data_IF_362919419305
#
_entry.id   IF_362919419305
#
_cell.length_a   1.000
_cell.length_b   1.000
_cell.length_c   1.000
_cell.angle_alpha   90.00
_cell.angle_beta   90.00
_cell.angle_gamma   90.00
#
_symmetry.space_group_name_H-M   'P 1'
#
loop_
_entity.id
_entity.type
_entity.pdbx_description
1 polymer ?
#
# COMPACT_ATOMS: atom_id res chain seq x y z
N UNK A 1 -11.12 -22.54 23.03
CA UNK A 1 -9.98 -22.06 22.10
C UNK A 1 -10.15 -21.73 20.82
N UNK A 2 -11.65 -21.09 20.59
CA UNK A 2 -12.11 -20.66 19.40
C UNK A 2 -12.35 -19.33 19.11
N UNK A 3 -11.94 -18.34 19.88
CA UNK A 3 -11.85 -16.56 19.66
C UNK A 3 -10.90 -16.22 18.65
N UNK A 4 -9.64 -16.03 18.39
CA UNK A 4 -8.92 -15.79 18.14
C UNK A 4 -8.50 -15.74 16.12
N UNK A 5 -9.25 -16.53 15.39
CA UNK A 5 -9.25 -16.86 14.26
C UNK A 5 -10.17 -15.98 13.59
N UNK A 6 -10.94 -15.72 14.40
CA UNK A 6 -12.32 -14.42 14.08
C UNK A 6 -11.82 -13.41 13.40
N UNK A 7 -10.46 -12.56 14.12
CA UNK A 7 -10.10 -11.51 13.83
C UNK A 7 -9.52 -10.56 13.12
N UNK A 8 -9.34 -11.75 11.55
CA UNK A 8 -9.00 -11.58 10.72
C UNK A 8 -9.65 -11.27 9.48
N UNK A 9 -11.02 -11.35 9.58
CA UNK A 9 -12.42 -11.06 8.77
C UNK A 9 -12.64 -9.87 8.54
N UNK A 10 -12.54 -8.95 9.49
CA UNK A 10 -13.21 -7.84 9.91
C UNK A 10 -12.09 -6.63 9.20
N UNK A 11 -11.13 -7.02 8.36
CA UNK A 11 -10.44 -5.89 7.87
C UNK A 11 -11.08 -5.73 6.42
N UNK A 12 -12.40 -5.38 6.24
CA UNK A 12 -13.26 -5.24 5.22
C UNK A 12 -12.54 -4.11 4.55
N UNK A 13 -12.24 -4.28 3.18
CA UNK A 13 -11.86 -3.10 2.23
C UNK A 13 -11.86 -2.09 2.57
N UNK A 14 -10.54 -1.29 3.21
CA UNK A 14 -10.46 0.18 3.48
C UNK A 14 -10.09 0.48 2.17
N UNK A 15 -10.68 1.73 1.87
CA UNK A 15 -11.03 2.41 0.26
C UNK A 15 -9.30 2.67 0.46
N UNK A 16 -8.37 2.18 -0.26
CA UNK A 16 -6.81 1.72 -0.43
C UNK A 16 -6.73 3.05 -1.22
N UNK A 17 -5.93 4.50 -0.72
CA UNK A 17 -5.68 5.55 -1.40
C UNK A 17 -4.63 5.44 -2.45
N UNK A 18 -4.44 5.28 -3.90
CA UNK A 18 -3.44 5.12 -4.21
C UNK A 18 -2.58 6.42 -4.16
N UNK A 19 -1.35 6.21 -3.80
CA UNK A 19 0.08 7.06 -3.68
C UNK A 19 0.65 7.69 -5.34
N UNK A 20 0.32 9.01 -4.72
CA UNK A 20 0.33 10.16 -5.95
C UNK A 20 1.66 9.92 -6.84
N UNK A 21 2.22 10.08 -8.15
CA UNK A 21 3.48 9.98 -8.34
C UNK A 21 4.51 10.94 -8.11
N UNK A 22 4.04 12.25 -7.38
CA UNK A 22 5.35 13.01 -6.87
C UNK A 22 6.11 12.27 -5.30
N UNK A 23 4.91 11.55 -4.64
CA UNK A 23 5.35 11.21 -3.46
C UNK A 23 6.19 9.77 -4.04
N UNK A 24 5.88 9.12 -4.83
CA UNK A 24 6.70 7.78 -5.50
C UNK A 24 7.98 8.41 -5.63
N UNK A 25 8.10 9.48 -6.76
CA UNK A 25 9.32 10.24 -7.04
C UNK A 25 10.30 10.45 -5.67
N UNK A 26 9.44 11.23 -4.72
CA UNK A 26 10.02 11.81 -3.06
C UNK A 26 10.90 10.71 -2.58
N UNK A 27 10.42 9.27 -2.80
CA UNK A 27 10.35 8.13 -1.68
C UNK A 27 11.47 7.77 -2.98
N UNK A 28 11.79 7.82 -3.99
CA UNK A 28 13.03 7.39 -4.83
C UNK A 28 13.96 8.17 -4.71
N UNK A 29 13.93 9.66 -4.64
CA UNK A 29 15.10 10.50 -4.49
C UNK A 29 15.78 10.25 -3.29
N UNK A 30 14.99 9.97 -1.97
CA UNK A 30 15.60 9.84 -0.84
C UNK A 30 15.78 8.08 -0.91
N UNK A 31 15.78 7.05 -1.15
CA UNK A 31 16.52 5.96 -1.71
C UNK A 31 17.56 6.02 -2.07
N UNK A 32 17.95 7.03 -3.87
CA UNK A 32 18.47 7.45 -4.02
C UNK A 32 19.99 7.80 -3.14
N UNK A 33 20.01 8.65 -2.81
CA UNK A 33 20.38 9.31 -1.60
C UNK A 33 21.27 7.81 -0.60
N UNK A 34 20.00 7.26 -0.04
CA UNK A 34 20.37 6.10 1.11
C UNK A 34 21.42 5.55 0.05
N UNK A 35 21.42 5.34 -0.92
CA UNK A 35 22.34 4.13 -2.32
C UNK A 35 23.62 4.78 -2.24
N UNK A 36 23.51 6.36 -2.54
CA UNK A 36 24.37 6.75 -2.93
C UNK A 36 25.25 7.54 -1.38
N UNK A 37 25.18 7.21 -0.63
CA UNK A 37 25.64 7.31 0.81
C UNK A 37 26.40 6.14 1.07
N UNK A 38 25.76 5.12 1.42
CA UNK A 38 26.42 3.77 1.30
C UNK A 38 27.38 3.48 0.16
N UNK A 39 27.41 3.70 -0.92
CA UNK A 39 28.30 3.33 -1.81
C UNK A 39 29.50 4.58 -1.56
N UNK A 40 29.72 6.06 -0.70
CA UNK A 40 30.58 6.47 -1.01
C UNK A 40 31.26 6.21 0.67
N UNK A 41 30.47 5.60 1.30
CA UNK A 41 30.81 4.77 2.16
C UNK A 41 31.87 3.55 2.63
N UNK A 42 31.46 2.91 1.66
CA UNK A 42 31.89 1.30 0.46
C UNK A 42 33.71 1.94 0.02
N UNK A 43 33.67 2.99 -0.76
CA UNK A 43 34.43 3.26 -1.32
C UNK A 43 35.62 4.41 -0.30
N UNK A 44 35.17 5.06 0.20
CA UNK A 44 35.91 5.75 1.54
C UNK A 44 36.66 4.06 1.93
N UNK A 45 35.99 3.70 2.45
CA UNK A 45 36.66 2.13 3.23
C UNK A 45 37.49 1.92 2.65
N UNK A 46 37.21 1.27 1.10
CA UNK A 46 38.03 0.89 0.25
C UNK A 46 39.44 1.52 0.11
N UNK A 47 39.29 2.97 -0.37
CA UNK A 47 40.03 4.08 -0.40
C UNK A 47 41.20 3.80 1.32
N UNK A 48 40.89 3.61 2.11
CA UNK A 48 41.42 3.66 3.27
C UNK A 48 42.16 2.46 3.58
N UNK A 49 41.92 1.25 3.00
CA UNK A 49 42.21 -0.04 3.45
C UNK A 49 43.27 -0.47 2.30
N UNK A 50 43.33 -0.52 0.98
CA UNK A 50 44.13 -0.14 -0.36
C UNK A 50 44.56 1.12 -0.68
N UNK A 51 44.21 2.43 -0.44
CA UNK A 51 44.91 3.56 -0.89
C UNK A 51 44.19 4.42 -1.33
N UNK A 52 43.98 5.39 -1.68
CA UNK A 52 43.56 6.21 -2.72
C UNK A 52 43.35 5.72 -4.32
N UNK A 53 44.80 4.98 -4.77
CA UNK A 53 44.83 4.42 -6.04
C UNK A 53 44.05 3.40 -6.38
N UNK A 54 43.18 2.92 -5.77
CA UNK A 54 42.41 1.79 -6.33
C UNK A 54 41.06 2.37 -6.95
N UNK A 55 40.50 3.70 -6.73
CA UNK A 55 39.65 4.18 -7.34
C UNK A 55 39.99 4.58 -8.85
N UNK A 56 41.67 4.23 -9.31
CA UNK A 56 41.91 4.54 -10.19
C UNK A 56 42.50 2.89 -11.21
N UNK A 57 41.90 2.11 -10.57
CA UNK A 57 42.43 0.82 -11.04
C UNK A 57 41.31 0.71 -11.96
N UNK A 58 41.99 -0.41 -12.87
CA UNK A 58 40.52 -0.36 -14.29
C UNK A 58 39.40 -1.11 -13.82
N UNK A 59 39.52 -2.45 -12.78
CA UNK A 59 38.43 -3.02 -12.53
C UNK A 59 37.47 -2.21 -11.14
N UNK A 60 38.10 -1.28 -10.67
CA UNK A 60 37.82 -1.27 -8.94
C UNK A 60 36.27 -0.61 -9.70
N UNK A 61 36.20 0.56 -10.20
CA UNK A 61 35.03 1.32 -10.70
C UNK A 61 33.51 0.23 -11.40
N UNK A 62 33.81 -0.47 -12.00
CA UNK A 62 33.16 -1.76 -12.60
C UNK A 62 33.00 -3.03 -11.14
N UNK A 63 33.45 -2.92 -10.27
CA UNK A 63 33.15 -3.84 -9.41
C UNK A 63 32.27 -3.42 -8.70
N UNK A 64 32.24 -1.85 -8.10
CA UNK A 64 32.04 -1.07 -7.26
C UNK A 64 30.61 -0.99 -7.75
N UNK A 65 30.16 -0.33 -9.57
CA UNK A 65 29.04 -0.74 -10.07
C UNK A 65 28.29 -1.89 -9.66
N UNK A 66 28.65 -2.85 -10.34
CA UNK A 66 28.59 -4.64 -9.85
C UNK A 66 27.72 -4.84 -8.34
N UNK A 67 28.19 -4.37 -7.70
CA UNK A 67 27.82 -4.45 -6.12
C UNK A 67 27.16 -3.75 -5.53
N UNK A 68 26.64 -2.53 -6.41
CA UNK A 68 25.67 -1.50 -6.21
C UNK A 68 24.38 -1.88 -6.74
N UNK A 69 24.21 -2.20 -8.15
CA UNK A 69 23.30 -3.03 -8.45
C UNK A 69 22.37 -4.09 -8.34
N UNK A 70 23.69 -4.94 -7.32
CA UNK A 70 23.35 -6.40 -6.59
C UNK A 70 22.51 -5.64 -5.67
N UNK A 71 22.91 -4.74 -4.93
CA UNK A 71 22.76 -4.28 -3.41
C UNK A 71 21.13 -3.39 -3.48
N UNK A 72 21.39 -2.92 -4.83
CA UNK A 72 20.05 -2.05 -4.81
C UNK A 72 18.97 -3.44 -5.11
N UNK A 73 19.07 -4.28 -5.65
CA UNK A 73 18.40 -5.23 -6.14
C UNK A 73 18.06 -6.13 -4.89
N UNK A 74 18.92 -6.46 -4.00
CA UNK A 74 18.35 -7.28 -2.77
C UNK A 74 17.70 -5.98 -1.49
N UNK A 75 18.17 -5.21 -1.70
CA UNK A 75 17.71 -4.04 -0.73
C UNK A 75 16.00 -3.96 -1.38
N UNK A 76 15.53 -3.49 -2.02
CA UNK A 76 14.60 -3.12 -2.74
C UNK A 76 13.86 -4.54 -2.59
N UNK A 77 14.45 -5.45 -3.16
CA UNK A 77 13.22 -6.55 -3.25
C UNK A 77 12.61 -7.13 -2.25
N UNK A 78 13.97 -7.43 -0.96
CA UNK A 78 14.01 -7.62 0.43
C UNK A 78 12.45 -7.17 1.18
N UNK A 79 13.03 -5.43 1.06
CA UNK A 79 12.36 -4.75 1.13
C UNK A 79 10.83 -4.41 1.27
N UNK A 80 10.55 -4.58 -0.07
CA UNK A 80 8.94 -4.61 -0.69
C UNK A 80 8.41 -6.15 -0.38
N UNK A 81 9.10 -7.53 -0.03
CA UNK A 81 8.38 -8.09 0.65
C UNK A 81 8.41 -8.69 1.56
N UNK A 82 9.27 -7.77 2.49
CA UNK A 82 9.11 -8.40 3.85
C UNK A 82 8.12 -6.51 4.81
N UNK A 83 8.40 -5.81 4.32
CA UNK A 83 7.30 -4.39 4.95
C UNK A 83 6.71 -3.67 3.97
N UNK A 84 7.12 -4.12 2.71
CA UNK A 84 6.13 -2.88 1.71
C UNK A 84 6.67 -1.90 1.36
N UNK A 85 7.83 -1.69 2.29
CA UNK A 85 8.74 0.04 2.28
C UNK A 85 9.98 -0.31 2.72
N UNK A 86 10.47 0.56 1.05
CA UNK A 86 11.91 1.04 1.69
C UNK A 86 12.51 1.97 2.54
N UNK A 87 12.94 2.74 2.66
CA UNK A 87 13.51 4.02 3.48
C UNK A 87 12.68 4.77 3.26
N UNK A 88 13.24 5.57 2.05
CA UNK A 88 12.29 6.52 1.47
C UNK A 88 10.76 6.72 1.63
N UNK A 89 10.42 5.33 1.21
CA UNK A 89 8.93 5.12 1.09
C UNK A 89 8.20 5.05 2.09
N UNK A 90 9.36 5.07 3.37
CA UNK A 90 8.64 4.14 4.71
C UNK A 90 8.22 6.21 5.50
N UNK A 91 9.43 6.77 5.29
CA UNK A 91 9.54 8.70 5.36
C UNK A 91 8.20 9.02 4.76
N UNK A 92 7.56 8.87 3.21
CA UNK A 92 6.79 9.42 2.94
C UNK A 92 5.78 8.36 3.31
N UNK A 93 5.39 7.83 3.84
CA UNK A 93 4.29 6.98 4.53
C UNK A 93 3.76 6.11 3.29
N UNK A 94 4.30 5.78 2.23
CA UNK A 94 3.67 4.80 1.14
C UNK A 94 4.36 3.00 1.42
N UNK A 95 3.74 2.66 0.70
CA UNK A 95 3.95 0.82 0.78
C UNK A 95 3.34 0.35 -0.66
N UNK A 96 3.76 -0.61 -0.94
CA UNK A 96 3.93 -1.87 -1.92
C UNK A 96 3.28 -2.71 -1.58
N UNK A 97 2.25 -3.29 -2.10
CA UNK A 97 1.24 -4.19 -1.64
C UNK A 97 1.04 -4.64 -2.86
N UNK A 98 0.28 -6.31 -3.10
CA UNK A 98 -0.36 -6.88 -3.74
C UNK A 98 -1.82 -6.19 -4.45
N UNK A 99 -2.28 -6.68 -5.81
CA UNK A 99 -3.22 -6.22 -6.17
C UNK A 99 -4.38 -6.51 -4.79
N UNK A 100 -4.13 -7.49 -4.83
CA UNK A 100 -5.63 -8.21 -3.34
C UNK A 100 -5.26 -7.30 -2.17
N UNK A 101 -4.17 -6.64 -2.03
CA UNK A 101 -4.00 -6.08 -0.49
C UNK A 101 -3.01 -6.87 0.22
N UNK A 102 -2.72 -8.01 -0.42
CA UNK A 102 -1.66 -8.89 0.77
C UNK A 102 -0.29 -8.40 0.31
N UNK A 103 0.77 -8.75 1.45
CA UNK A 103 2.18 -8.56 1.22
C UNK A 103 2.75 -8.99 -0.59
N UNK A 104 3.83 -8.88 -0.75
CA UNK A 104 3.97 -9.25 -2.39
C UNK A 104 5.53 -10.19 -1.98
N UNK A 105 4.51 -10.96 -2.62
CA UNK A 105 5.80 -12.23 -3.16
C UNK A 105 7.27 -11.56 -3.20
N UNK A 106 8.03 -12.56 -2.95
CA UNK A 106 9.67 -12.27 -3.50
C UNK A 106 9.99 -12.00 -4.78
N UNK A 107 9.01 -13.58 -5.55
CA UNK A 107 9.07 -13.13 -6.93
C UNK A 107 8.75 -12.11 -7.56
N UNK A 108 7.38 -11.50 -7.16
CA UNK A 108 6.93 -10.38 -7.91
C UNK A 108 7.82 -9.30 -7.02
N UNK A 109 8.41 -9.32 -6.29
CA UNK A 109 9.33 -8.01 -5.72
C UNK A 109 10.65 -8.13 -6.52
N UNK A 110 11.04 -9.00 -6.65
CA UNK A 110 12.37 -8.94 -7.98
C UNK A 110 11.94 -8.93 -9.07
N UNK A 111 10.81 -9.19 -9.19
CA UNK A 111 10.14 -8.95 -10.95
C UNK A 111 9.86 -7.36 -11.24
N UNK A 112 9.21 -6.80 -10.06
CA UNK A 112 9.31 -5.79 -9.57
C UNK A 112 10.81 -5.21 -9.80
N UNK A 113 11.48 -5.49 -9.56
CA UNK A 113 12.91 -4.32 -10.03
C UNK A 113 13.65 -4.76 -11.15
N UNK A 114 13.58 -6.36 -11.80
CA UNK A 114 13.79 -6.35 -13.07
C UNK A 114 12.95 -5.69 -14.18
N UNK A 115 11.85 -4.90 -14.10
CA UNK A 115 10.64 -4.36 -14.92
C UNK A 115 11.31 -3.06 -14.33
N UNK A 116 11.74 -2.37 -13.14
CA UNK A 116 12.28 -1.65 -13.60
C UNK A 116 13.80 -1.29 -14.11
N UNK A 117 14.51 -2.09 -13.92
CA UNK A 117 15.56 -2.04 -15.33
C UNK A 117 15.29 -1.71 -16.37
N UNK A 118 14.21 -2.64 -16.99
CA UNK A 118 13.25 -2.28 -18.56
C UNK A 118 12.89 -1.26 -18.18
N UNK A 119 12.07 -0.15 -17.50
CA UNK A 119 11.44 1.15 -17.34
C UNK A 119 12.32 2.04 -16.84
N UNK A 120 13.43 2.23 -16.40
CA UNK A 120 14.42 3.00 -16.04
C UNK A 120 15.25 3.33 -17.78
N UNK A 121 15.53 3.00 -18.73
CA UNK A 121 16.27 2.98 -19.98
C UNK A 121 15.49 3.85 -20.38
N UNK A 122 14.38 3.97 -20.19
CA UNK A 122 13.95 5.65 -21.15
C UNK A 122 13.48 6.73 -20.16
N UNK A 123 14.39 7.14 -19.31
CA UNK A 123 14.80 8.23 -18.35
C UNK A 123 12.97 9.10 -17.38
N UNK A 124 12.35 7.48 -16.73
CA UNK A 124 11.26 8.21 -15.80
C UNK A 124 9.81 8.11 -17.15
N UNK A 125 10.10 7.54 -17.54
CA UNK A 125 8.68 7.37 -18.50
C UNK A 125 7.98 6.17 -18.29
N UNK A 126 8.15 5.56 -16.98
CA UNK A 126 7.34 4.15 -16.24
C UNK A 126 6.59 5.30 -15.25
N UNK A 127 7.21 5.97 -14.89
CA UNK A 127 6.50 6.87 -14.13
C UNK A 127 5.68 8.05 -14.93
N UNK A 128 5.85 8.24 -15.78
CA UNK A 128 5.32 9.19 -15.76
C UNK A 128 3.60 8.60 -16.38
N UNK A 129 3.67 7.56 -17.17
CA UNK A 129 2.53 6.67 -16.90
C UNK A 129 2.05 6.53 -15.70
N UNK A 130 2.39 6.49 -14.48
CA UNK A 130 1.52 6.54 -13.21
C UNK A 130 0.92 7.69 -12.70
N UNK A 131 1.67 8.74 -13.42
CA UNK A 131 1.17 10.41 -13.62
C UNK A 131 -0.60 10.59 -14.31
N UNK A 132 -0.64 9.92 -15.43
CA UNK A 132 -1.23 10.03 -16.65
C UNK A 132 -2.65 9.05 -16.62
N UNK A 133 -2.35 7.74 -16.03
CA UNK A 133 -3.57 6.67 -15.74
C UNK A 133 -4.35 6.62 -14.30
N UNK A 134 -5.48 6.40 -14.72
CA UNK A 134 -6.92 6.91 -13.10
C UNK A 134 -6.60 5.54 -12.27
N UNK A 135 -5.37 4.80 -12.30
CA UNK A 135 -5.59 3.68 -11.59
C UNK A 135 -4.15 3.96 -10.81
N UNK A 136 -3.20 5.22 -11.30
CA UNK A 136 -2.02 5.81 -10.86
C UNK A 136 -1.12 4.18 -10.33
N UNK A 137 -0.78 3.07 -11.70
CA UNK A 137 -0.08 2.04 -11.77
C UNK A 137 0.81 2.52 -12.95
N UNK A 138 2.03 2.17 -12.39
CA UNK A 138 2.78 2.13 -12.98
C UNK A 138 3.22 0.63 -13.55
N UNK A 139 4.13 0.95 -15.03
CA UNK A 139 4.40 -0.48 -15.87
C UNK A 139 5.03 -1.41 -15.29
N UNK A 140 6.15 -1.39 -14.68
CA UNK A 140 6.80 -2.26 -13.31
C UNK A 140 5.16 -2.87 -12.33
N UNK A 141 4.37 -1.90 -11.86
CA UNK A 141 3.05 -2.42 -10.93
C UNK A 141 2.02 -3.26 -11.66
N UNK A 142 2.33 -2.92 -12.60
CA UNK A 142 1.33 -3.88 -13.63
C UNK A 142 1.63 -5.07 -13.83
N UNK A 143 3.13 -5.05 -14.18
CA UNK A 143 4.12 -6.64 -14.52
C UNK A 143 4.02 -7.13 -13.20
N UNK A 144 4.23 -6.81 -12.33
CA UNK A 144 4.48 -6.99 -11.02
C UNK A 144 3.44 -7.60 -10.02
N UNK A 145 1.99 -7.23 -10.83
CA UNK A 145 0.62 -7.28 -9.67
C UNK A 145 0.82 -6.78 -8.90
N UNK A 146 1.04 -5.66 -8.53
CA UNK A 146 1.31 -4.36 -7.25
C UNK A 146 0.80 -3.37 -7.55
N UNK A 147 0.81 -2.54 -6.33
CA UNK A 147 0.38 -1.36 -6.08
C UNK A 147 0.76 -0.24 -5.00
N UNK A 148 1.07 1.10 -4.89
CA UNK A 148 1.24 1.65 -3.85
C UNK A 148 0.50 2.37 -3.16
N UNK A 149 -0.03 2.44 -1.96
CA UNK A 149 -0.91 2.94 -1.50
C UNK A 149 -0.39 3.54 -0.45
N UNK A 150 -1.11 4.62 0.41
CA UNK A 150 -0.35 5.41 1.36
C UNK A 150 -0.55 4.45 2.58
N UNK A 151 -0.19 4.60 3.54
CA UNK A 151 -0.22 4.16 4.68
C UNK A 151 -0.60 5.05 5.45
N UNK A 152 -2.08 4.79 6.37
CA UNK A 152 -2.55 5.71 7.40
C UNK A 152 -1.63 5.32 8.31
N UNK A 153 -1.46 6.55 9.22
CA UNK A 153 -0.80 6.19 10.71
C UNK A 153 -2.30 5.30 11.74
N UNK A 154 -1.89 3.83 12.15
CA UNK A 154 -2.82 2.95 13.10
C UNK A 154 -3.73 3.87 14.21
N UNK A 155 -3.42 5.38 14.43
CA UNK A 155 -3.99 5.56 15.32
C UNK A 155 -4.88 7.08 14.82
N UNK A 156 -5.34 6.98 14.08
CA UNK A 156 -6.36 8.02 13.54
C UNK A 156 -7.58 7.71 13.54
N UNK A 157 -9.01 7.56 14.48
CA UNK A 157 -9.98 7.48 14.35
C UNK A 157 -10.40 7.73 12.81
N UNK A 158 -10.94 6.71 12.64
CA UNK A 158 -12.11 7.15 11.05
C UNK A 158 -12.70 7.99 11.54
N UNK A 159 -13.24 8.81 10.39
CA UNK A 159 -14.26 10.25 10.54
C UNK A 159 -15.50 9.30 10.67
N UNK A 160 -16.67 9.81 11.20
CA UNK A 160 -17.61 8.77 11.90
C UNK A 160 -18.21 8.54 10.34
N UNK A 161 -18.46 7.36 10.12
CA UNK A 161 -19.22 7.39 8.62
C UNK A 161 -20.36 8.38 8.79
N UNK A 162 -21.10 8.63 7.59
CA UNK A 162 -22.05 9.26 7.79
C UNK A 162 -23.23 7.91 7.58
N UNK A 163 -23.83 7.62 9.02
CA UNK A 163 -24.62 6.77 8.84
C UNK A 163 -25.44 7.08 7.56
N UNK A 164 -26.11 6.16 6.85
CA UNK A 164 -26.76 6.19 5.95
C UNK A 164 -28.15 6.37 6.54
N UNK A 165 -28.59 7.53 6.45
CA UNK A 165 -30.05 8.13 7.23
C UNK A 165 -31.22 7.35 6.81
N UNK A 166 -30.97 5.90 6.65
CA UNK A 166 -31.92 4.44 6.29
C UNK A 166 -31.97 3.66 6.95
N UNK A 167 -31.17 3.23 8.04
CA UNK A 167 -30.82 2.41 9.18
C UNK A 167 -31.94 2.54 10.24
N UNK A 168 -31.49 3.96 10.51
CA UNK A 168 -32.61 3.62 12.05
C UNK A 168 -33.88 3.90 11.76
N UNK A 169 -34.54 4.49 10.43
CA UNK A 169 -36.16 4.13 10.44
C UNK A 169 -36.29 2.41 10.23
N UNK A 170 -35.28 1.62 10.32
CA UNK A 170 -35.73 0.24 10.15
C UNK A 170 -35.58 -0.56 11.19
N UNK A 171 -34.95 -0.23 12.51
CA UNK A 171 -34.81 -0.75 13.57
C UNK A 171 -36.15 -0.11 14.55
N UNK A 172 -37.05 0.82 14.04
CA UNK A 172 -38.21 1.47 14.80
C UNK A 172 -39.60 0.94 14.14
N UNK A 173 -39.35 -0.26 12.83
CA UNK A 173 -40.54 -0.33 11.88
C UNK A 173 -40.80 -1.39 13.33
N UNK A 174 -42.65 -1.32 13.54
CA UNK A 174 -43.27 -2.12 14.15
C UNK A 174 -42.49 -3.54 13.50
N UNK A 175 -42.88 -4.68 13.63
CA UNK A 175 -42.55 -5.99 13.64
C UNK A 175 -43.74 -6.03 12.20
N UNK A 176 -43.48 -6.50 11.21
CA UNK A 176 -44.68 -6.83 9.74
C UNK A 176 -45.39 -7.94 10.70
N UNK A 177 -46.70 -7.92 11.04
CA UNK A 177 -47.94 -8.76 10.97
C UNK A 177 -47.18 -10.31 10.12
N UNK A 178 -47.29 -11.45 11.26
CA UNK A 178 -47.05 -12.88 10.40
C UNK A 178 -48.38 -13.00 9.52
N UNK A 179 -47.94 -12.85 8.14
CA UNK A 179 -49.26 -13.28 6.93
C UNK A 179 -50.07 -14.16 7.87
N UNK A 180 -51.35 -14.54 7.87
CA UNK A 180 -52.34 -15.63 9.35
C UNK A 180 -52.43 -15.16 10.30
N UNK A 181 -52.19 -13.66 10.68
CA UNK A 181 -52.81 -13.75 12.00
C UNK A 181 -54.20 -13.60 12.34
N UNK A 182 -55.71 -13.82 12.89
CA UNK A 182 -56.34 -13.44 12.55
C UNK A 182 -56.60 -12.20 13.37
N UNK A 183 -57.77 -11.41 12.04
CA UNK A 183 -57.99 -10.07 12.13
C UNK A 183 -58.60 -9.76 14.12
N UNK A 184 -58.00 -8.78 14.80
CA UNK A 184 -59.07 -8.96 16.04
C UNK A 184 -60.45 -8.65 15.94
N UNK A 185 -61.56 -8.99 16.59
CA UNK A 185 -62.60 -8.44 16.51
C UNK A 185 -62.82 -7.00 16.83
N UNK A 186 -64.06 -5.87 16.02
CA UNK A 186 -63.90 -4.79 15.89
C UNK A 186 -64.22 -4.59 17.66
N UNK A 187 -63.57 -3.42 18.58
CA UNK A 187 -63.59 -2.89 19.76
C UNK A 187 -65.32 -2.49 19.64
N UNK A 188 -65.98 -2.60 20.71
CA UNK A 188 -67.51 -2.07 20.84
C UNK A 188 -67.40 -0.97 20.62
N UNK A 189 -68.47 -0.17 20.00
CA UNK A 189 -68.63 1.32 20.23
C UNK A 189 -68.61 1.49 21.56
N UNK A 190 -67.78 2.70 22.18
CA UNK A 190 -68.05 3.33 23.27
C UNK A 190 -69.54 4.32 23.27
N UNK A 191 -70.04 3.79 24.83
CA UNK A 191 -71.58 4.34 25.01
C UNK A 191 -71.54 5.75 24.43
N UNK A 192 -72.84 6.31 23.75
CA UNK A 192 -73.53 7.94 24.12
C UNK A 192 -73.12 8.75 24.84
N UNK A 193 -72.95 9.65 24.66
CA UNK A 193 -72.55 10.66 25.98
C UNK A 193 -74.05 10.71 26.46
N UNK A 194 -73.99 10.36 27.78
CA UNK A 194 -75.51 10.78 28.74
C UNK A 194 -75.72 12.43 28.10
N UNK A 195 -76.87 12.88 28.47
CA UNK A 195 -77.57 14.26 28.20
C UNK A 195 -77.37 15.37 29.31
#
# INVERSE_FOLDING_TARGET
MAGIIATVNDAGARPLRPAGFWIRLVAFLVDAVVVGLAQAALVFVASRIWGREIDQSPGFPALVGFFTVLFACVYTTVAHSVTGQTVGKTLVNVRVVGVDGAPLAAGAALLRWLAYAVSALPLGMGFVMAGLRTDKRALHDLLAGSRVDRVRPAGRPAPPRPRAAGQDARETAPPARVAGEPIPPPRPEPPPPEP
#
